data_IF_226605663727
#
_entry.id   IF_226605663727
#
_cell.length_a   1.000
_cell.length_b   1.000
_cell.length_c   1.000
_cell.angle_alpha   90.00
_cell.angle_beta   90.00
_cell.angle_gamma   90.00
#
_symmetry.space_group_name_H-M   'P 1'
#
loop_
_entity.id
_entity.type
_entity.pdbx_description
1 polymer ?
#
# COMPACT_ATOMS: atom_id res chain seq x y z
N UNK A 1 0.78 6.71 8.52
CA UNK A 1 -0.43 5.92 8.02
C UNK A 1 0.11 4.72 7.02
N UNK A 2 -0.89 3.63 6.97
CA UNK A 2 -0.97 2.88 5.70
C UNK A 2 -2.19 3.68 5.34
N UNK A 3 -2.21 3.46 3.93
CA UNK A 3 -3.58 3.93 3.25
C UNK A 3 -3.64 2.75 1.42
N UNK A 4 -4.99 1.88 1.98
CA UNK A 4 -4.83 0.92 1.21
C UNK A 4 -6.40 0.57 0.88
N UNK A 5 -6.12 0.03 -0.76
CA UNK A 5 -6.78 -0.48 -1.25
C UNK A 5 -7.14 -2.14 -1.65
N UNK A 6 -8.11 -2.41 -1.20
CA UNK A 6 -8.16 -4.28 -1.18
C UNK A 6 -9.68 -4.77 -1.42
N UNK A 7 -9.85 -5.49 -2.53
CA UNK A 7 -11.57 -5.73 -2.93
C UNK A 7 -11.68 -7.11 -2.09
N UNK A 8 -10.76 -7.89 -2.27
CA UNK A 8 -10.82 -9.19 -1.88
C UNK A 8 -9.74 -9.89 -0.13
N UNK A 9 -9.10 -8.66 0.11
CA UNK A 9 -8.82 -8.56 0.68
C UNK A 9 -6.80 -8.81 1.02
N UNK A 10 -6.16 -9.36 -0.21
CA UNK A 10 -5.16 -9.62 -0.02
C UNK A 10 -4.10 -8.69 0.42
N UNK A 11 -4.21 -7.33 -0.19
CA UNK A 11 -3.52 -6.35 0.41
C UNK A 11 -3.59 -5.97 1.98
N UNK A 12 -5.11 -6.03 2.10
CA UNK A 12 -5.40 -5.84 3.43
C UNK A 12 -4.23 -6.65 4.42
N UNK A 13 -4.00 -7.79 4.16
CA UNK A 13 -3.59 -8.59 5.11
C UNK A 13 -2.00 -8.71 5.16
N UNK A 14 -1.58 -8.19 3.67
CA UNK A 14 -0.14 -7.50 3.70
C UNK A 14 -0.03 -6.23 4.61
N UNK A 15 -1.11 -5.26 4.73
CA UNK A 15 -1.04 -4.19 5.50
C UNK A 15 -0.97 -4.25 6.80
N UNK A 16 -1.87 -5.22 7.47
CA UNK A 16 -1.41 -5.83 8.56
C UNK A 16 -0.25 -6.17 9.29
N UNK A 17 0.22 -6.88 8.39
CA UNK A 17 1.94 -7.39 8.46
C UNK A 17 3.06 -6.21 8.54
N UNK A 18 2.33 -5.42 7.57
CA UNK A 18 3.35 -4.15 7.59
C UNK A 18 3.18 -3.40 8.51
N UNK A 19 2.03 -3.02 9.43
CA UNK A 19 1.30 -2.67 10.49
C UNK A 19 2.36 -2.94 11.97
N UNK A 20 2.40 -4.10 11.92
CA UNK A 20 3.14 -4.59 12.70
C UNK A 20 5.11 -4.56 13.15
N UNK A 21 5.25 -4.49 11.51
CA UNK A 21 6.81 -4.04 11.53
C UNK A 21 6.39 -2.05 11.39
N UNK A 22 5.64 -1.35 11.36
CA UNK A 22 5.99 -0.11 11.81
C UNK A 22 5.77 -0.11 13.38
N UNK A 23 4.98 -0.54 13.83
CA UNK A 23 4.55 -0.63 15.74
C UNK A 23 6.01 -1.33 16.11
N UNK A 24 6.61 -1.92 15.73
CA UNK A 24 8.07 -2.57 16.22
C UNK A 24 8.72 -1.40 16.38
N UNK A 25 8.61 -0.30 15.81
CA UNK A 25 9.76 0.81 15.94
C UNK A 25 9.45 1.93 16.60
N UNK A 26 7.71 1.34 17.76
CA UNK A 26 7.29 2.64 18.48
C UNK A 26 6.71 3.35 17.61
N UNK A 27 6.29 3.26 16.47
CA UNK A 27 5.80 4.26 15.39
C UNK A 27 3.99 4.33 16.15
N UNK A 28 3.51 4.62 16.30
CA UNK A 28 2.04 5.56 15.90
C UNK A 28 1.09 5.04 14.78
N UNK A 29 0.84 4.20 14.26
CA UNK A 29 0.33 3.51 13.08
C UNK A 29 -1.65 3.67 12.77
N UNK A 30 -1.71 4.55 12.09
CA UNK A 30 -3.28 4.80 11.35
C UNK A 30 -3.36 3.58 9.93
N UNK A 31 -3.88 2.72 10.34
CA UNK A 31 -4.75 1.82 8.81
C UNK A 31 -5.85 2.48 8.84
N UNK A 32 -5.82 2.44 7.13
CA UNK A 32 -6.76 3.12 7.02
C UNK A 32 -7.34 2.95 5.24
N UNK A 33 -8.57 2.41 4.69
CA UNK A 33 -8.69 1.99 3.47
C UNK A 33 -9.48 3.03 2.85
N UNK A 34 -8.93 2.84 1.19
CA UNK A 34 -9.77 3.60 0.47
C UNK A 34 -11.62 3.38 0.66
N UNK A 35 -12.34 4.33 0.68
CA UNK A 35 -13.69 4.19 0.69
C UNK A 35 -13.32 3.78 -0.89
N UNK A 36 -14.78 2.52 -1.26
CA UNK A 36 -15.40 1.66 -2.16
C UNK A 36 -16.31 2.66 -2.79
N UNK A 37 -15.99 2.61 -4.75
CA UNK A 37 -16.63 3.12 -5.72
C UNK A 37 -17.35 2.14 -5.95
N UNK A 38 -17.35 1.15 -6.15
CA UNK A 38 -18.33 -0.11 -6.93
C UNK A 38 -19.77 0.24 -6.12
N UNK A 39 -20.87 0.05 -7.15
CA UNK A 39 -22.02 -0.42 -6.19
C UNK A 39 -22.24 -1.32 -5.84
N UNK A 40 -22.74 -1.77 -4.77
CA UNK A 40 -23.65 -2.88 -3.88
C UNK A 40 -23.77 -4.29 -5.11
N UNK A 41 -24.43 -4.07 -5.77
CA UNK A 41 -24.86 -4.96 -7.43
C UNK A 41 -23.60 -5.28 -7.84
N UNK A 42 -22.66 -4.97 -7.99
CA UNK A 42 -21.53 -5.28 -8.60
C UNK A 42 -20.83 -6.37 -7.45
N UNK A 43 -20.30 -5.35 -6.32
CA UNK A 43 -19.52 -6.13 -5.51
C UNK A 43 -20.37 -7.30 -5.11
N UNK A 44 -21.66 -7.92 -5.32
CA UNK A 44 -22.67 -9.18 -5.11
C UNK A 44 -22.34 -9.72 -6.39
N UNK A 45 -21.95 -9.58 -7.44
CA UNK A 45 -21.68 -10.13 -8.29
C UNK A 45 -20.17 -10.65 -8.86
N UNK A 46 -19.07 -9.73 -8.17
CA UNK A 46 -18.15 -9.72 -7.73
C UNK A 46 -17.73 -10.79 -6.61
N UNK A 47 -18.63 -11.02 -5.78
CA UNK A 47 -18.44 -12.04 -5.02
C UNK A 47 -17.50 -11.36 -3.83
N UNK A 48 -17.31 -10.33 -4.12
CA UNK A 48 -16.94 -9.22 -3.14
C UNK A 48 -17.02 -9.94 -1.54
N UNK A 49 -16.11 -9.75 -0.50
CA UNK A 49 -15.83 -10.64 0.69
C UNK A 49 -16.19 -9.29 1.74
N UNK A 50 -17.04 -9.55 2.97
CA UNK A 50 -17.44 -8.48 3.46
C UNK A 50 -16.67 -7.56 3.95
N UNK A 51 -16.56 -6.21 3.42
CA UNK A 51 -15.29 -5.25 4.33
C UNK A 51 -15.21 -4.96 5.69
N UNK A 52 -13.67 -5.22 6.17
CA UNK A 52 -13.08 -5.49 7.75
C UNK A 52 -13.86 -4.33 8.60
N UNK A 53 -14.13 -4.44 9.09
CA UNK A 53 -14.93 -3.20 10.26
C UNK A 53 -14.02 -2.75 11.37
N UNK A 54 -12.55 -3.12 11.26
CA UNK A 54 -11.57 -2.76 12.25
C UNK A 54 -10.68 -2.09 11.76
N UNK A 55 -10.77 -1.52 10.34
CA UNK A 55 -10.35 -0.51 9.55
C UNK A 55 -11.09 0.66 9.10
N UNK A 56 -10.78 1.88 9.65
CA UNK A 56 -11.21 2.90 9.61
C UNK A 56 -11.55 3.53 7.60
N UNK A 57 -12.53 3.94 6.83
CA UNK A 57 -13.13 4.00 5.58
C UNK A 57 -12.34 5.55 5.73
N UNK A 58 -11.35 5.70 4.90
CA UNK A 58 -10.49 6.53 4.36
C UNK A 58 -11.57 7.18 2.84
N UNK A 59 -11.74 8.89 2.91
CA UNK A 59 -12.91 9.17 1.59
C UNK A 59 -11.92 10.20 0.78
N UNK A 60 -12.83 11.03 -0.02
CA UNK A 60 -12.30 12.15 -1.06
C UNK A 60 -12.31 12.97 0.27
N UNK A 61 -13.25 12.95 1.23
CA UNK A 61 -13.17 14.15 2.20
C UNK A 61 -12.19 14.29 3.29
N UNK A 62 -11.53 12.91 3.44
CA UNK A 62 -10.65 13.14 4.30
C UNK A 62 -9.34 13.11 3.65
N UNK A 63 -8.99 13.53 2.27
CA UNK A 63 -7.38 13.32 1.68
C UNK A 63 -6.55 14.09 1.94
N UNK A 64 -7.00 15.50 3.10
CA UNK A 64 -5.98 16.57 3.59
C UNK A 64 -5.78 16.34 4.68
N UNK A 65 -5.81 14.80 5.46
CA UNK A 65 -5.54 14.78 6.43
C UNK A 65 -4.50 13.69 6.54
N UNK A 66 -3.83 13.24 5.22
CA UNK A 66 -2.69 12.70 4.44
C UNK A 66 -1.42 13.80 5.31
N UNK A 67 -1.95 15.33 5.45
CA UNK A 67 -0.20 16.17 5.95
C UNK A 67 -0.56 15.55 7.70
N UNK A 68 -1.28 14.74 8.24
CA UNK A 68 -1.22 14.56 9.40
C UNK A 68 -0.03 13.92 10.16
N UNK A 69 0.55 13.22 8.58
CA UNK A 69 1.01 11.76 8.86
C UNK A 69 2.83 12.08 8.52
N UNK A 70 3.92 11.44 9.10
CA UNK A 70 5.09 12.03 8.50
C UNK A 70 5.67 10.59 7.55
N UNK A 71 4.55 9.69 7.53
CA UNK A 71 4.90 8.80 6.20
C UNK A 71 3.38 8.06 6.05
N UNK A 72 3.69 7.70 4.65
CA UNK A 72 2.22 7.09 4.23
C UNK A 72 3.10 5.91 3.07
N UNK A 73 2.17 4.47 3.76
CA UNK A 73 2.64 3.45 2.55
C UNK A 73 1.36 3.05 2.18
N UNK A 74 1.54 3.10 0.63
CA UNK A 74 0.29 3.36 -0.31
C UNK A 74 -0.04 1.55 -0.25
N UNK A 75 -1.43 0.71 -0.25
CA UNK A 75 -1.19 -0.67 -0.39
C UNK A 75 -2.00 -0.39 -1.68
N UNK A 76 -1.47 -1.25 -2.91
CA UNK A 76 -2.21 -1.47 -4.00
C UNK A 76 -2.58 -2.61 -4.57
N UNK A 77 -3.63 -2.56 -4.58
CA UNK A 77 -4.76 -3.92 -5.55
C UNK A 77 -4.14 -3.08 -7.22
N UNK A 78 -3.36 -3.83 -8.03
CA UNK A 78 -3.24 -3.54 -9.36
C UNK A 78 -4.27 -3.47 -9.80
N UNK A 79 -4.84 -3.05 -10.82
CA UNK A 79 -5.79 -2.86 -11.97
C UNK A 79 -5.47 -2.37 -13.44
N UNK A 80 -5.21 -3.66 -14.07
CA UNK A 80 -4.25 -3.29 -15.22
C UNK A 80 -2.65 -2.76 -15.35
N UNK A 81 -2.16 -3.23 -14.42
CA UNK A 81 -0.86 -2.78 -14.36
C UNK A 81 -0.91 -1.78 -13.35
N UNK A 82 -1.53 -0.81 -13.38
CA UNK A 82 -2.07 0.60 -12.63
C UNK A 82 -2.66 0.57 -11.22
N UNK A 83 -2.98 1.87 -10.77
CA UNK A 83 -3.72 2.61 -9.49
C UNK A 83 -5.29 2.07 -9.82
N UNK A 84 -5.68 1.69 -8.98
CA UNK A 84 -7.45 1.21 -8.71
C UNK A 84 -7.66 2.96 -8.63
N UNK A 85 -9.03 2.67 -8.85
CA UNK A 85 -9.89 4.11 -9.20
C UNK A 85 -10.43 4.81 -7.23
N UNK A 86 -10.33 3.91 -6.74
CA UNK A 86 -10.22 3.96 -5.35
C UNK A 86 -9.14 5.07 -4.55
N UNK A 87 -8.34 4.25 -4.81
CA UNK A 87 -6.51 4.93 -4.60
C UNK A 87 -6.42 6.71 -5.14
N UNK A 88 -6.79 5.94 -6.25
CA UNK A 88 -6.55 7.22 -7.56
C UNK A 88 -7.52 8.36 -7.20
N UNK A 89 -8.64 8.21 -6.87
CA UNK A 89 -9.53 9.51 -6.39
C UNK A 89 -9.34 10.07 -5.10
N UNK A 90 -8.61 9.27 -4.39
CA UNK A 90 -8.00 9.93 -3.28
C UNK A 90 -6.49 10.41 -3.48
N UNK A 91 -5.75 10.33 -4.29
CA UNK A 91 -4.49 10.59 -4.51
C UNK A 91 -4.81 11.71 -5.62
N UNK A 92 -6.11 12.18 -6.56
CA UNK A 92 -6.85 13.38 -7.01
C UNK A 92 -7.31 14.17 -6.41
N UNK A 93 -8.22 13.73 -5.32
CA UNK A 93 -8.37 14.60 -4.17
C UNK A 93 -7.44 15.64 -2.91
N UNK A 94 -5.95 15.14 -3.22
CA UNK A 94 -5.01 15.63 -2.49
C UNK A 94 -4.78 17.24 -3.22
N UNK A 95 -5.46 17.73 -3.67
CA UNK A 95 -5.05 19.29 -4.87
C UNK A 95 -4.92 19.84 -4.05
N UNK A 96 -5.28 20.35 -2.54
CA UNK A 96 -5.09 21.51 -1.26
C UNK A 96 -3.82 21.21 -1.11
N UNK A 97 -3.39 20.28 -0.84
CA UNK A 97 -1.82 19.86 0.06
C UNK A 97 -0.99 20.04 -1.31
N UNK A 98 -0.95 19.63 -2.52
CA UNK A 98 -0.09 19.68 -3.51
C UNK A 98 -0.01 21.33 -3.69
N UNK A 99 -1.29 22.09 -3.26
CA UNK A 99 -1.17 23.84 -3.50
C UNK A 99 -0.20 23.91 -2.40
N UNK A 100 -0.09 23.81 -1.30
CA UNK A 100 -0.03 24.14 -0.39
C UNK A 100 1.62 23.77 0.35
N UNK A 101 2.03 22.45 -0.54
CA UNK A 101 3.58 21.72 -0.17
C UNK A 101 3.55 21.22 1.20
N UNK A 102 1.73 20.43 1.46
CA UNK A 102 1.31 19.70 3.01
C UNK A 102 2.42 18.21 2.61
N UNK A 103 2.96 17.82 1.60
CA UNK A 103 3.31 16.53 1.87
C UNK A 103 4.43 16.46 0.98
N UNK A 104 5.22 18.02 1.05
CA UNK A 104 6.49 17.63 0.76
C UNK A 104 7.43 17.37 2.14
N UNK A 105 8.63 16.51 1.61
CA UNK A 105 9.66 16.23 2.82
C UNK A 105 8.76 14.84 3.02
N UNK A 106 7.38 14.33 3.24
CA UNK A 106 7.00 13.26 3.94
C UNK A 106 7.27 12.04 3.39
N UNK A 107 7.65 10.83 3.88
CA UNK A 107 7.91 9.53 3.12
C UNK A 107 6.83 9.26 2.82
N UNK A 108 6.93 8.39 1.65
CA UNK A 108 6.06 7.15 1.15
C UNK A 108 6.49 6.07 0.37
N UNK A 109 5.84 5.15 0.96
CA UNK A 109 6.44 3.50 0.73
C UNK A 109 5.38 2.64 -0.21
N UNK A 110 5.35 1.95 -0.73
CA UNK A 110 4.65 1.02 -1.47
C UNK A 110 4.37 -0.27 -1.40
N UNK A 111 3.27 -0.81 -1.38
CA UNK A 111 3.24 -2.69 -1.64
C UNK A 111 1.93 -2.96 -1.95
N UNK A 112 2.09 -4.21 -2.76
CA UNK A 112 1.34 -4.09 -4.28
C UNK A 112 0.52 -5.84 -4.21
N UNK A 113 -0.41 -5.67 -4.69
CA UNK A 113 -1.12 -7.22 -5.29
C UNK A 113 -1.39 -7.11 -6.45
N UNK A 114 -0.83 -8.50 -7.26
CA UNK A 114 -1.96 -8.86 -8.56
C UNK A 114 -2.20 -9.84 -8.99
N UNK A 115 -2.98 -10.46 -9.74
CA UNK A 115 -3.32 -11.91 -10.17
C UNK A 115 -2.75 -13.21 -10.51
N UNK A 116 -1.08 -12.38 -11.26
CA UNK A 116 -0.11 -13.31 -12.04
C UNK A 116 0.90 -12.64 -11.61
N UNK A 117 1.89 -13.23 -11.56
CA UNK A 117 3.34 -13.18 -11.54
C UNK A 117 3.32 -11.88 -12.55
N UNK A 118 3.40 -11.54 -13.26
CA UNK A 118 3.50 -10.95 -15.06
C UNK A 118 2.34 -9.55 -15.18
N UNK A 119 1.84 -9.38 -13.72
CA UNK A 119 0.45 -8.81 -13.75
C UNK A 119 0.66 -7.08 -13.56
N UNK A 120 1.85 -6.51 -13.27
CA UNK A 120 2.41 -4.88 -12.84
C UNK A 120 2.48 -5.29 -12.00
N UNK A 121 2.89 -5.85 -10.77
CA UNK A 121 3.87 -5.39 -9.58
C UNK A 121 4.54 -4.11 -9.78
N UNK A 122 6.06 -4.01 -10.47
CA UNK A 122 6.44 -3.05 -10.85
C UNK A 122 5.89 -1.85 -11.13
N UNK A 123 5.13 -1.96 -12.67
CA UNK A 123 4.79 -1.07 -13.07
C UNK A 123 3.57 -0.07 -12.02
N UNK A 124 2.74 -0.72 -11.01
CA UNK A 124 2.10 -0.80 -10.21
C UNK A 124 3.12 1.00 -9.38
N UNK A 125 4.38 0.51 -9.05
CA UNK A 125 5.21 1.04 -8.05
C UNK A 125 5.42 2.07 -8.85
N UNK A 126 6.32 2.05 -9.93
CA UNK A 126 6.34 3.06 -10.84
C UNK A 126 5.56 4.41 -11.33
N UNK A 127 3.97 3.67 -11.33
CA UNK A 127 2.50 4.98 -11.17
C UNK A 127 2.91 5.43 -10.14
N UNK A 128 2.82 4.86 -9.17
CA UNK A 128 2.61 5.81 -7.75
C UNK A 128 4.04 6.82 -7.46
N UNK A 129 5.16 6.52 -8.24
CA UNK A 129 6.40 7.67 -8.32
C UNK A 129 5.58 8.77 -8.50
N UNK A 130 4.97 9.35 -9.82
CA UNK A 130 4.88 10.17 -10.59
C UNK A 130 3.79 11.27 -9.40
N UNK A 131 2.72 10.67 -8.55
CA UNK A 131 2.14 10.78 -7.45
C UNK A 131 3.44 11.50 -6.48
N UNK A 132 4.05 10.72 -5.75
CA UNK A 132 4.96 11.18 -5.03
C UNK A 132 5.83 12.40 -5.52
N UNK A 133 6.46 12.53 -6.77
CA UNK A 133 7.10 12.96 -7.72
C UNK A 133 6.33 14.52 -7.13
N UNK A 134 5.34 14.64 -7.67
CA UNK A 134 4.64 15.90 -7.78
C UNK A 134 3.81 16.29 -6.09
N UNK A 135 3.88 15.46 -5.54
CA UNK A 135 3.53 16.03 -3.85
C UNK A 135 4.78 16.60 -3.07
N UNK A 136 5.75 16.08 -3.91
CA UNK A 136 7.60 16.11 -3.33
C UNK A 136 7.60 15.47 -1.96
N UNK A 137 7.18 14.29 -2.13
CA UNK A 137 7.19 12.98 -1.02
C UNK A 137 8.65 12.09 -1.58
N UNK A 138 9.43 12.29 -0.23
CA UNK A 138 10.65 10.92 -0.31
C UNK A 138 9.83 9.49 -0.62
N UNK A 139 9.96 8.76 -1.70
CA UNK A 139 10.26 7.73 -1.67
C UNK A 139 10.97 6.50 -0.99
N UNK A 140 10.90 5.64 -0.31
CA UNK A 140 11.60 4.60 0.61
C UNK A 140 11.19 3.26 0.06
N UNK A 141 11.93 2.82 -0.84
CA UNK A 141 11.52 1.77 -1.61
C UNK A 141 12.19 0.45 -0.32
N UNK A 142 11.85 -0.87 -0.34
CA UNK A 142 11.62 -1.95 0.48
C UNK A 142 13.51 -2.14 -0.22
N UNK A 143 13.90 -2.04 -1.40
CA UNK A 143 15.20 -2.34 -1.63
C UNK A 143 15.39 -3.94 -1.52
N UNK A 144 16.78 -4.48 -1.28
CA UNK A 144 17.03 -5.13 -1.28
C UNK A 144 17.24 -5.59 0.62
N UNK A 145 16.52 -4.65 1.50
CA UNK A 145 16.87 -4.80 2.49
C UNK A 145 16.22 -6.78 3.35
N UNK A 146 15.53 -7.29 2.74
CA UNK A 146 15.04 -8.71 3.39
C UNK A 146 15.99 -9.83 2.80
N UNK A 147 16.62 -10.51 2.83
CA UNK A 147 17.31 -11.77 2.38
C UNK A 147 16.24 -12.42 1.38
N UNK A 148 14.68 -12.81 2.16
CA UNK A 148 13.94 -13.56 1.70
C UNK A 148 13.48 -12.87 0.52
N UNK A 149 13.49 -11.73 0.19
CA UNK A 149 13.17 -11.34 -1.33
C UNK A 149 13.73 -11.62 -2.32
N UNK A 150 14.95 -12.27 -2.16
CA UNK A 150 15.91 -12.99 -2.62
C UNK A 150 15.62 -14.55 -3.08
N UNK A 151 14.90 -15.31 -2.51
CA UNK A 151 14.78 -17.06 -2.12
C UNK A 151 14.16 -17.13 -3.80
N UNK A 152 14.56 -18.28 -4.13
CA UNK A 152 13.64 -18.72 -4.77
C UNK A 152 13.38 -20.06 -4.25
N UNK A 153 12.77 -20.07 -2.97
CA UNK A 153 12.18 -21.43 -2.56
C UNK A 153 10.81 -21.75 -2.62
N UNK A 154 10.10 -20.42 -2.95
CA UNK A 154 8.51 -20.30 -3.41
C UNK A 154 8.32 -19.08 -3.95
N UNK A 155 7.49 -18.74 -4.94
CA UNK A 155 6.68 -17.83 -5.93
C UNK A 155 6.08 -16.74 -5.19
N UNK A 156 6.72 -15.51 -4.87
CA UNK A 156 6.82 -14.66 -4.04
C UNK A 156 6.74 -13.17 -4.90
N UNK A 157 5.62 -12.37 -4.21
CA UNK A 157 5.48 -11.20 -4.64
C UNK A 157 6.31 -9.74 -4.76
N UNK A 158 7.37 -9.77 -3.89
CA UNK A 158 8.21 -8.56 -2.98
C UNK A 158 9.21 -8.29 -4.22
N UNK A 159 9.07 -7.26 -4.72
CA UNK A 159 10.55 -7.07 -5.59
C UNK A 159 11.16 -5.71 -4.54
N UNK A 160 12.57 -4.56 -5.16
CA UNK A 160 12.89 -3.51 -4.73
C UNK A 160 12.11 -2.45 -4.56
N UNK A 161 10.77 -2.54 -5.22
CA UNK A 161 9.77 -1.42 -5.18
C UNK A 161 9.15 -1.49 -3.72
N UNK A 162 8.35 -2.99 -3.23
CA UNK A 162 7.83 -2.65 -2.31
C UNK A 162 7.46 -4.28 -2.23
N UNK A 163 6.88 -4.70 -0.71
CA UNK A 163 6.48 -5.87 -0.51
C UNK A 163 5.28 -5.81 -1.52
N UNK A 164 4.83 -7.52 -1.38
CA UNK A 164 4.07 -7.72 -2.31
C UNK A 164 3.41 -9.51 -2.30
N UNK A 165 1.88 -9.67 -2.89
CA UNK A 165 1.42 -10.94 -2.90
C UNK A 165 1.01 -10.75 -4.97
N UNK A 166 0.65 -12.26 -4.93
CA UNK A 166 0.11 -12.91 -5.87
C UNK A 166 -1.05 -13.51 -5.22
N UNK A 167 -2.78 -12.85 -6.03
CA UNK A 167 -3.77 -13.69 -5.72
C UNK A 167 -4.08 -15.05 -6.14
N UNK A 168 -2.85 -15.56 -7.49
CA UNK A 168 -3.76 -16.29 -8.54
C UNK A 168 -4.84 -15.98 -9.17
N UNK A 169 -5.11 -17.03 -10.39
CA UNK A 169 -6.07 -16.30 -11.25
C UNK A 169 -7.52 -16.54 -10.85
N UNK A 170 -8.10 -17.26 -9.74
CA UNK A 170 -8.91 -17.54 -9.02
C UNK A 170 -9.38 -16.30 -8.03
N UNK A 171 -8.09 -15.79 -7.64
CA UNK A 171 -8.18 -14.78 -6.23
C UNK A 171 -7.71 -16.06 -4.71
N UNK A 172 -7.96 -16.79 -5.12
CA UNK A 172 -7.72 -18.19 -3.98
C UNK A 172 -6.33 -18.04 -2.80
N UNK A 173 -5.15 -17.84 -3.93
CA UNK A 173 -3.97 -17.86 -3.32
C UNK A 173 -3.99 -16.84 -2.37
N UNK A 174 -3.73 -16.94 -1.22
CA UNK A 174 -3.19 -15.98 0.03
C UNK A 174 -2.00 -15.88 -0.10
N UNK A 175 -1.56 -14.62 0.83
CA UNK A 175 -0.12 -14.00 1.17
C UNK A 175 0.44 -15.28 2.40
N UNK A 176 1.85 -15.77 1.22
CA UNK A 176 2.61 -16.64 2.03
C UNK A 176 3.26 -16.09 3.55
N UNK A 177 3.87 -17.29 4.13
CA UNK A 177 4.55 -16.73 5.25
C UNK A 177 5.98 -16.09 4.98
N UNK A 178 6.08 -16.23 3.84
CA UNK A 178 7.54 -15.26 3.18
C UNK A 178 7.15 -14.16 3.26
N UNK A 179 5.86 -14.40 2.64
CA UNK A 179 5.33 -12.30 1.82
C UNK A 179 4.97 -12.03 2.93
N UNK A 180 4.64 -12.45 3.56
CA UNK A 180 3.90 -11.96 5.53
C UNK A 180 5.07 -11.01 6.02
N UNK A 181 6.10 -12.30 6.19
CA UNK A 181 7.73 -11.70 7.07
C UNK A 181 8.04 -10.69 5.99
N UNK A 182 8.30 -10.52 4.72
CA UNK A 182 8.74 -9.00 4.37
C UNK A 182 8.02 -8.10 4.11
N UNK A 183 6.66 -8.43 3.94
CA UNK A 183 6.19 -7.10 4.39
C UNK A 183 6.17 -6.43 5.79
N UNK A 184 6.01 -7.16 6.95
CA UNK A 184 6.63 -6.87 8.26
C UNK A 184 7.66 -5.83 8.49
N UNK A 185 9.30 -7.07 7.40
CA UNK A 185 10.43 -5.75 7.73
C UNK A 185 10.59 -4.56 6.88
N UNK A 186 9.66 -5.11 5.86
CA UNK A 186 9.43 -3.27 4.98
C UNK A 186 8.77 -2.35 5.55
N UNK A 187 7.79 -2.91 6.55
CA UNK A 187 7.12 -1.63 7.76
C UNK A 187 8.47 -1.37 8.41
N UNK A 188 8.77 -2.23 9.18
CA UNK A 188 10.00 -1.54 10.23
C UNK A 188 10.87 -0.80 9.80
N UNK A 189 11.42 -0.98 8.28
CA UNK A 189 12.69 -0.38 7.50
C UNK A 189 11.65 1.02 7.51
N UNK A 190 10.16 1.06 6.40
CA UNK A 190 10.16 2.31 6.52
C UNK A 190 10.12 2.95 7.79
N UNK A 191 9.47 2.55 8.66
CA UNK A 191 9.39 3.65 9.51
C UNK A 191 11.03 4.27 10.41
N UNK A 192 11.55 3.31 10.48
CA UNK A 192 13.15 3.61 10.43
C UNK A 192 13.82 4.83 9.92
N UNK A 193 13.54 4.82 8.54
CA UNK A 193 13.89 5.80 7.55
C UNK A 193 13.04 7.11 7.65
N UNK A 194 11.90 6.97 7.72
CA UNK A 194 10.98 8.21 8.29
C UNK A 194 10.80 8.69 9.17
N UNK A 195 11.38 8.35 10.70
CA UNK A 195 12.16 8.93 11.65
C UNK A 195 13.29 10.03 11.15
N UNK A 196 14.15 9.25 10.98
CA UNK A 196 15.69 9.71 10.67
C UNK A 196 14.60 11.00 9.61
N UNK A 197 13.53 10.91 8.58
CA UNK A 197 13.19 12.01 7.81
C UNK A 197 13.16 12.97 8.35
N UNK A 198 12.05 12.51 9.96
CA UNK A 198 11.20 13.85 10.48
C UNK A 198 11.74 14.45 11.75
N UNK A 199 13.42 14.22 11.83
CA UNK A 199 14.21 14.95 13.15
C UNK A 199 15.14 15.60 12.06
#
# INVERSE_FOLDING_TARGET
AILEYSLYGHITTLARSIKKGLESTGAEVKHLRCKETLPDEILEKMHAPPKPQDIEEFGVANANELNNYDGVMFGVSARFGGIPAQMKTIMDATGGLWQNGGLVGKSAGVFQSTGTMQGGQESVGINCMSFFAHQGMIFIPLGYTDPQAFSYDEIHGASPWGSGTYAGPDGSRQPTVMELSIAENHGKHFATLTEKLSR
#
